data_IF_735576556891
#
_entry.id   IF_735576556891
#
_cell.length_a   1.000
_cell.length_b   1.000
_cell.length_c   1.000
_cell.angle_alpha   90.00
_cell.angle_beta   90.00
_cell.angle_gamma   90.00
#
_symmetry.space_group_name_H-M   'P 1'
#
loop_
_entity.id
_entity.type
_entity.pdbx_description
1 polymer ?
#
# COMPACT_ATOMS: atom_id res chain seq x y z
N UNK A 1 -7.16 -3.50 28.46
CA UNK A 1 -6.29 -2.43 28.65
C UNK A 1 -6.25 -1.90 26.35
N UNK A 2 -5.63 -2.74 25.88
CA UNK A 2 -5.55 -2.44 24.26
C UNK A 2 -6.96 -2.22 23.47
N UNK A 3 -8.57 -2.72 23.78
CA UNK A 3 -9.70 -2.84 23.67
C UNK A 3 -10.13 -1.18 23.61
N UNK A 4 -9.75 -0.87 25.24
CA UNK A 4 -10.03 0.42 25.42
C UNK A 4 -9.55 1.62 24.80
N UNK A 5 -8.27 1.59 24.21
CA UNK A 5 -7.69 2.43 23.34
C UNK A 5 -8.32 2.82 22.31
N UNK A 6 -8.44 1.29 21.99
CA UNK A 6 -9.34 1.00 20.09
C UNK A 6 -10.22 1.34 20.22
N UNK A 7 -11.54 1.73 21.37
CA UNK A 7 -12.53 2.17 21.65
C UNK A 7 -12.29 3.68 21.16
N UNK A 8 -11.16 4.53 21.98
CA UNK A 8 -10.87 6.01 22.38
C UNK A 8 -11.04 6.71 20.90
N UNK A 9 -10.21 5.67 20.13
CA UNK A 9 -9.77 6.40 18.52
C UNK A 9 -10.61 6.00 17.58
N UNK A 10 -11.81 5.12 17.92
CA UNK A 10 -12.86 5.24 17.22
C UNK A 10 -13.46 6.42 17.35
N UNK A 11 -13.78 6.87 18.80
CA UNK A 11 -14.31 8.16 19.14
C UNK A 11 -14.08 9.97 18.75
N UNK A 12 -12.57 9.65 18.35
CA UNK A 12 -11.66 10.79 17.99
C UNK A 12 -10.37 10.97 17.30
N UNK A 13 -10.11 11.41 16.25
CA UNK A 13 -8.76 11.14 15.83
C UNK A 13 -7.47 12.25 16.37
N UNK A 14 -7.66 12.64 17.10
CA UNK A 14 -7.12 13.50 18.37
C UNK A 14 -6.58 12.84 19.11
N UNK A 15 -7.17 11.73 19.70
CA UNK A 15 -6.63 10.64 20.03
C UNK A 15 -6.01 9.52 19.76
N UNK A 16 -5.60 9.17 18.01
CA UNK A 16 -4.81 8.49 17.60
C UNK A 16 -3.56 9.54 17.48
N UNK A 17 -3.25 10.74 17.15
CA UNK A 17 -1.98 11.57 16.91
C UNK A 17 -1.79 11.41 18.69
N UNK A 18 -2.48 11.60 19.68
CA UNK A 18 -1.80 11.41 20.61
C UNK A 18 -1.28 10.57 21.03
N UNK A 19 -1.84 8.94 20.84
CA UNK A 19 -1.12 7.22 21.14
C UNK A 19 0.06 7.54 20.17
N UNK A 20 0.16 8.04 19.21
CA UNK A 20 1.06 8.28 18.23
C UNK A 20 2.39 8.48 18.29
N UNK A 21 2.11 9.97 18.90
CA UNK A 21 3.12 10.81 19.70
C UNK A 21 3.71 10.33 20.93
N UNK A 22 3.50 9.51 21.86
CA UNK A 22 3.36 9.05 22.85
C UNK A 22 4.61 7.54 23.29
N UNK A 23 4.78 7.11 23.91
CA UNK A 23 5.35 6.37 24.19
C UNK A 23 4.84 4.54 23.68
N UNK A 24 3.85 4.70 23.34
CA UNK A 24 2.80 3.32 23.16
C UNK A 24 2.85 2.50 21.47
N UNK A 25 3.76 3.36 20.57
CA UNK A 25 4.05 2.37 19.58
C UNK A 25 5.21 1.67 19.62
N UNK A 26 6.02 2.23 20.64
CA UNK A 26 6.93 1.65 20.61
C UNK A 26 7.08 0.05 21.55
N UNK A 27 5.78 0.35 22.58
CA UNK A 27 6.06 -0.63 23.31
C UNK A 27 4.99 -2.08 22.82
N UNK A 28 4.45 -1.42 21.57
CA UNK A 28 3.08 -2.50 20.92
C UNK A 28 4.29 -3.30 20.45
N UNK A 29 5.24 -2.47 19.71
CA UNK A 29 6.28 -3.22 18.43
C UNK A 29 6.84 -4.22 19.66
N UNK A 30 7.82 -3.61 21.13
CA UNK A 30 8.08 -4.69 21.33
C UNK A 30 7.38 -5.92 21.88
N UNK A 31 5.91 -5.38 21.98
CA UNK A 31 5.28 -6.43 22.94
C UNK A 31 4.93 -7.71 21.55
N UNK A 32 4.48 -7.33 20.44
CA UNK A 32 3.97 -8.22 19.23
C UNK A 32 5.78 -9.18 18.96
N UNK A 33 6.50 -8.59 19.03
CA UNK A 33 7.99 -9.57 18.88
C UNK A 33 7.89 -10.44 20.36
N UNK A 34 7.99 -9.90 21.11
CA UNK A 34 8.13 -10.88 22.30
C UNK A 34 7.51 -11.53 22.74
N UNK A 35 5.76 -11.52 22.55
CA UNK A 35 4.55 -12.15 23.22
C UNK A 35 3.89 -13.05 22.05
N UNK A 36 4.67 -13.63 21.12
CA UNK A 36 3.96 -14.12 20.30
C UNK A 36 2.60 -15.80 20.27
N UNK A 37 2.99 -16.24 21.76
CA UNK A 37 2.56 -17.45 22.35
C UNK A 37 1.21 -16.91 22.39
N UNK A 38 0.93 -15.82 22.68
CA UNK A 38 -0.56 -14.98 23.17
C UNK A 38 -1.18 -14.58 21.95
N UNK A 39 -2.13 -15.23 20.75
CA UNK A 39 -2.43 -14.78 20.03
C UNK A 39 -3.98 -13.47 20.37
N UNK A 40 -4.44 -13.99 20.99
CA UNK A 40 -5.33 -12.84 21.04
C UNK A 40 -4.75 -11.64 21.04
N UNK A 41 -3.75 -11.24 22.51
CA UNK A 41 -3.06 -10.09 22.45
C UNK A 41 -2.43 -9.60 21.10
N UNK A 42 -1.56 -10.58 20.45
CA UNK A 42 -0.86 -10.31 19.14
C UNK A 42 -2.17 -9.85 18.27
N UNK A 43 -3.26 -10.11 17.99
CA UNK A 43 -4.56 -9.56 17.27
C UNK A 43 -4.49 -8.14 17.43
N UNK A 44 -5.25 -7.86 18.95
CA UNK A 44 -5.43 -6.37 19.50
C UNK A 44 -4.07 -5.16 19.41
N UNK A 45 -2.54 -5.96 19.56
CA UNK A 45 -1.77 -5.14 19.55
C UNK A 45 -1.56 -4.52 18.35
N UNK A 46 -1.16 -6.02 16.94
CA UNK A 46 -0.96 -5.51 15.68
C UNK A 46 -2.51 -4.62 15.05
N UNK A 47 -3.57 -4.46 15.51
CA UNK A 47 -4.70 -3.79 15.01
C UNK A 47 -4.80 -2.45 15.78
N UNK A 48 -4.63 -2.39 16.92
CA UNK A 48 -4.05 -0.74 17.76
C UNK A 48 -2.57 -0.33 16.67
N UNK A 49 -1.77 -1.44 16.45
CA UNK A 49 -0.58 -0.68 16.04
C UNK A 49 -1.07 -0.30 14.51
N UNK A 50 -1.68 -0.77 13.32
CA UNK A 50 -2.83 -0.06 12.39
C UNK A 50 -3.27 0.99 12.54
N UNK A 51 -3.73 1.23 13.97
CA UNK A 51 -5.08 2.03 13.79
C UNK A 51 -4.20 3.52 14.42
N UNK A 52 -3.12 3.48 15.22
CA UNK A 52 -2.25 4.43 15.53
C UNK A 52 -1.56 5.09 14.38
N UNK A 53 -1.12 4.67 13.01
CA UNK A 53 -0.32 4.47 12.14
C UNK A 53 -1.47 5.04 11.08
N UNK A 54 -2.79 4.96 10.90
CA UNK A 54 -3.69 5.28 10.02
C UNK A 54 -3.71 6.44 9.67
N UNK A 55 -3.26 7.24 10.39
CA UNK A 55 -3.70 8.89 9.76
C UNK A 55 -2.13 9.21 8.91
N UNK A 56 -1.20 8.66 8.43
CA UNK A 56 -0.14 8.70 8.35
C UNK A 56 0.69 9.77 8.65
N UNK A 57 0.29 10.12 9.73
CA UNK A 57 1.33 11.53 10.46
C UNK A 57 2.52 11.31 10.82
N UNK A 58 3.71 11.90 10.32
CA UNK A 58 4.83 11.70 10.71
C UNK A 58 5.37 11.05 12.42
N UNK A 59 5.33 9.79 12.76
CA UNK A 59 5.61 9.88 14.13
C UNK A 59 6.86 10.80 15.38
N UNK A 60 7.22 10.76 16.02
CA UNK A 60 8.81 11.16 16.56
C UNK A 60 10.29 10.36 16.27
N UNK A 61 11.12 10.85 15.80
CA UNK A 61 11.73 10.14 14.77
C UNK A 61 13.01 8.77 15.59
N UNK A 62 12.53 8.82 17.07
CA UNK A 62 12.80 7.72 17.73
C UNK A 62 12.35 6.13 18.20
N UNK A 63 11.33 6.32 17.11
CA UNK A 63 10.59 5.35 17.32
C UNK A 63 10.89 4.07 16.01
N UNK A 64 11.92 4.97 15.22
CA UNK A 64 12.62 4.00 14.07
C UNK A 64 13.52 3.06 14.77
N UNK A 65 14.14 3.38 15.76
CA UNK A 65 14.56 2.38 16.32
C UNK A 65 14.39 0.72 16.33
N UNK A 66 13.11 0.89 16.64
CA UNK A 66 12.34 -0.45 17.00
C UNK A 66 11.08 -0.86 16.11
N UNK A 67 10.65 0.09 15.69
CA UNK A 67 9.35 0.26 14.26
C UNK A 67 10.17 0.73 13.05
N UNK A 68 10.98 -0.33 12.64
CA UNK A 68 12.07 -0.23 11.46
C UNK A 68 12.12 -1.29 10.25
N UNK A 69 13.11 -1.44 9.75
CA UNK A 69 13.35 -2.15 8.92
C UNK A 69 13.41 -4.35 9.55
N UNK A 70 13.29 -4.07 10.60
CA UNK A 70 13.60 -5.64 11.16
C UNK A 70 12.18 -5.96 11.70
N UNK A 71 11.26 -4.81 11.77
CA UNK A 71 9.99 -4.87 12.37
C UNK A 71 9.25 -5.05 11.22
N UNK A 72 9.43 -4.42 9.98
CA UNK A 72 8.52 -4.95 8.69
C UNK A 72 9.04 -6.02 8.48
N UNK A 73 10.08 -6.60 8.45
CA UNK A 73 10.61 -8.01 8.42
C UNK A 73 9.89 -9.24 8.90
N UNK A 74 9.72 -8.94 10.49
CA UNK A 74 8.76 -9.97 11.51
C UNK A 74 7.31 -9.33 11.22
N UNK A 75 6.92 -8.60 10.91
CA UNK A 75 5.76 -8.43 10.46
C UNK A 75 5.13 -9.18 9.38
N UNK A 76 5.98 -8.71 7.80
CA UNK A 76 5.51 -9.46 6.84
C UNK A 76 5.92 -11.36 7.40
N UNK A 77 6.87 -11.77 7.75
CA UNK A 77 6.93 -13.09 8.47
C UNK A 77 5.89 -13.93 9.07
N UNK A 78 5.49 -12.91 9.40
CA UNK A 78 3.82 -13.79 10.12
C UNK A 78 3.16 -14.39 8.75
N UNK A 79 3.28 -14.17 7.68
CA UNK A 79 2.24 -13.97 6.78
C UNK A 79 2.27 -15.66 6.21
N UNK A 80 3.55 -16.30 6.22
CA UNK A 80 4.07 -17.79 5.44
C UNK A 80 4.80 -18.35 6.91
N UNK A 81 4.38 -17.79 8.62
CA UNK A 81 4.67 -18.56 9.61
C UNK A 81 3.68 -19.61 9.70
N UNK A 82 3.98 -21.38 9.50
CA UNK A 82 2.70 -21.90 9.61
C UNK A 82 1.96 -22.44 11.21
N UNK A 83 2.54 -21.38 11.85
CA UNK A 83 1.94 -21.55 13.12
C UNK A 83 1.39 -20.41 13.56
N UNK A 84 1.63 -19.05 12.95
CA UNK A 84 0.88 -17.93 12.72
C UNK A 84 -0.51 -18.49 12.52
N UNK A 85 -1.69 -18.10 13.04
CA UNK A 85 -3.21 -17.97 12.85
C UNK A 85 -3.45 -16.61 11.83
N UNK A 86 -4.13 -16.93 10.75
CA UNK A 86 -4.57 -16.54 9.83
C UNK A 86 -5.65 -15.03 9.86
N UNK A 87 -5.85 -14.82 10.62
CA UNK A 87 -6.58 -13.34 11.26
C UNK A 87 -5.00 -12.63 12.08
N UNK A 88 -3.99 -13.46 12.60
CA UNK A 88 -2.86 -12.11 12.69
C UNK A 88 -2.13 -12.07 11.55
N UNK A 89 -1.96 -12.30 10.65
CA UNK A 89 -1.09 -13.06 9.30
C UNK A 89 -2.43 -11.35 8.60
N UNK A 90 -3.14 -11.50 8.18
CA UNK A 90 -4.13 -10.19 8.46
C UNK A 90 -3.77 -8.93 8.72
N UNK A 91 -4.22 -8.97 9.82
CA UNK A 91 -4.11 -7.79 10.86
C UNK A 91 -2.54 -7.21 10.77
N UNK A 92 -1.48 -8.08 10.33
CA UNK A 92 -0.04 -7.84 9.90
C UNK A 92 -0.29 -7.03 9.07
N UNK A 93 -1.00 -7.31 7.80
CA UNK A 93 -0.89 -6.64 6.81
C UNK A 93 -1.32 -5.15 6.71
N UNK A 94 -2.87 -5.14 7.64
CA UNK A 94 -2.69 -3.72 8.02
C UNK A 94 -1.67 -3.27 8.80
N UNK A 95 -1.03 -3.64 9.42
CA UNK A 95 0.01 -2.68 10.45
C UNK A 95 1.07 -1.98 9.30
N UNK A 96 1.81 -2.67 8.49
CA UNK A 96 2.84 -3.01 7.34
C UNK A 96 2.12 -1.78 6.30
N UNK A 97 0.90 -1.63 5.63
CA UNK A 97 0.34 -0.83 5.22
C UNK A 97 0.61 0.27 5.98
N UNK A 98 -0.64 0.09 7.09
CA UNK A 98 -0.33 1.99 7.78
C UNK A 98 0.91 2.57 8.27
N UNK A 99 1.91 1.64 8.32
CA UNK A 99 3.59 2.06 8.76
C UNK A 99 3.77 2.54 7.40
N UNK A 100 3.72 2.28 6.11
CA UNK A 100 3.59 2.72 5.27
C UNK A 100 3.22 4.18 4.60
N UNK A 101 1.97 4.50 5.34
CA UNK A 101 1.25 5.68 4.60
C UNK A 101 2.01 7.12 5.09
N UNK A 102 3.21 7.52 6.12
CA UNK A 102 3.64 8.36 6.29
C UNK A 102 5.43 8.40 5.70
N UNK A 103 5.42 7.42 4.70
CA UNK A 103 6.67 7.35 4.08
C UNK A 103 6.15 7.80 2.75
N UNK A 104 7.20 9.45 2.67
CA UNK A 104 7.05 10.33 1.70
C UNK A 104 8.03 9.70 0.18
N UNK A 105 9.47 9.69 0.75
CA UNK A 105 9.84 9.41 -0.13
C UNK A 105 10.49 7.82 -0.33
N UNK A 106 10.58 7.37 -1.37
CA UNK A 106 10.89 5.77 -1.87
C UNK A 106 12.12 5.27 -1.85
N UNK A 107 13.06 5.80 -1.72
CA UNK A 107 14.47 5.98 -1.34
C UNK A 107 14.73 5.79 0.45
N UNK A 108 14.09 6.17 0.67
CA UNK A 108 14.19 6.57 2.35
C UNK A 108 13.32 5.32 2.65
N UNK A 109 12.31 4.77 1.95
CA UNK A 109 11.20 4.09 2.66
C UNK A 109 11.65 3.14 3.48
N UNK A 110 11.53 2.92 4.67
CA UNK A 110 12.13 1.86 5.59
C UNK A 110 11.49 0.32 5.08
N UNK A 111 10.02 0.43 4.82
CA UNK A 111 9.14 -1.05 4.61
C UNK A 111 9.29 -1.14 2.96
N UNK A 112 9.47 -0.34 2.08
CA UNK A 112 10.17 -0.84 0.67
C UNK A 112 11.30 -1.43 0.68
N UNK A 113 12.20 -1.39 2.12
CA UNK A 113 13.82 -1.36 1.72
C UNK A 113 13.76 -2.89 2.72
N UNK A 114 12.30 -3.13 3.59
CA UNK A 114 12.11 -4.05 3.98
C UNK A 114 11.46 -4.95 3.29
N UNK A 115 11.06 -4.84 2.65
CA UNK A 115 10.29 -6.10 1.45
C UNK A 115 11.43 -6.20 0.20
N UNK A 116 12.10 -5.81 -0.12
CA UNK A 116 13.17 -5.88 -0.96
C UNK A 116 14.48 -6.36 -0.53
N UNK A 117 14.97 -6.46 0.98
CA UNK A 117 15.94 -7.29 1.56
C UNK A 117 15.52 -8.78 2.20
N UNK A 118 13.86 -8.50 2.67
CA UNK A 118 13.60 -9.42 3.39
C UNK A 118 13.46 -10.28 3.14
N UNK A 119 12.90 -11.35 3.61
CA UNK A 119 12.43 -13.21 2.96
C UNK A 119 11.84 -12.84 1.77
N UNK A 120 12.11 -13.63 0.50
CA UNK A 120 11.19 -13.04 -0.47
C UNK A 120 9.84 -13.60 -0.50
N UNK A 121 9.67 -14.95 0.17
CA UNK A 121 8.72 -16.06 -0.21
C UNK A 121 7.43 -15.22 0.79
N UNK A 122 7.82 -14.75 2.27
CA UNK A 122 6.93 -13.54 2.77
C UNK A 122 6.39 -12.54 1.85
N UNK A 123 7.77 -11.32 1.30
CA UNK A 123 7.15 -10.32 0.39
C UNK A 123 6.50 -10.85 -0.87
N UNK A 124 6.64 -12.08 -1.17
CA UNK A 124 5.56 -12.67 -2.07
C UNK A 124 4.45 -12.77 -1.57
N UNK A 125 4.12 -13.12 -0.27
CA UNK A 125 2.73 -13.81 0.00
C UNK A 125 1.97 -12.29 0.22
N UNK A 126 3.17 -11.13 0.80
CA UNK A 126 1.79 -9.72 1.02
C UNK A 126 1.74 -9.37 -0.22
N UNK A 127 2.36 -9.61 -1.55
CA UNK A 127 2.52 -8.95 -2.65
C UNK A 127 0.85 -9.54 -3.46
N UNK A 128 1.01 -10.75 -3.38
CA UNK A 128 -0.46 -11.88 -3.52
C UNK A 128 -1.81 -10.71 -3.09
N UNK A 129 -1.46 -10.97 -1.66
CA UNK A 129 -3.01 -10.51 -0.80
C UNK A 129 -3.26 -8.89 -0.92
N UNK A 130 -1.98 -8.48 -1.20
CA UNK A 130 -2.31 -6.73 -2.08
C UNK A 130 -3.11 -6.69 -3.10
N UNK A 131 -2.31 -7.35 -4.50
CA UNK A 131 -3.41 -7.24 -5.36
C UNK A 131 -5.21 -7.61 -4.59
N UNK A 132 -5.10 -8.95 -4.11
CA UNK A 132 -6.55 -9.15 -3.83
C UNK A 132 -7.27 -8.35 -3.25
N UNK A 133 -6.61 -7.44 -2.15
CA UNK A 133 -7.19 -6.01 -1.49
C UNK A 133 -8.10 -5.63 -2.21
N UNK A 134 -7.22 -4.79 -3.23
CA UNK A 134 -7.00 -3.90 -4.77
C UNK A 134 -8.68 -4.01 -5.42
N UNK A 135 -8.25 -5.72 -5.39
CA UNK A 135 -9.55 -6.21 -6.27
C UNK A 135 -10.59 -6.02 -5.75
N UNK A 136 -11.05 -6.23 -4.13
CA UNK A 136 -12.30 -5.94 -3.60
C UNK A 136 -12.40 -4.73 -3.41
N UNK A 137 -11.64 -3.82 -3.47
CA UNK A 137 -11.55 -2.16 -3.12
C UNK A 137 -11.64 -2.10 -1.84
N UNK A 138 -10.81 -3.29 -0.44
CA UNK A 138 -10.70 -3.23 0.60
C UNK A 138 -9.13 -2.79 0.99
N UNK A 139 -9.04 -1.75 1.70
CA UNK A 139 -8.49 -1.23 2.72
C UNK A 139 -7.66 -1.73 4.32
N UNK A 140 -6.88 -2.96 4.36
CA UNK A 140 -6.97 -3.07 6.17
C UNK A 140 -6.18 -2.09 6.58
N UNK A 141 -5.74 -1.09 6.62
CA UNK A 141 -5.25 -0.25 7.37
C UNK A 141 -6.62 1.33 7.58
N UNK A 142 -7.56 0.97 6.69
CA UNK A 142 -8.69 1.76 7.10
C UNK A 142 -9.94 1.00 7.64
N UNK A 143 -8.86 0.72 9.14
CA UNK A 143 -9.81 0.47 10.48
C UNK A 143 -10.73 1.14 11.05
N UNK A 144 -10.59 2.41 11.02
CA UNK A 144 -11.90 3.62 11.61
C UNK A 144 -12.18 4.06 10.07
N UNK A 145 -13.71 4.45 10.83
CA UNK A 145 -14.52 5.16 10.09
C UNK A 145 -14.40 6.37 9.49
N UNK A 146 -13.86 7.03 10.75
CA UNK A 146 -13.45 8.75 10.20
C UNK A 146 -12.69 8.78 8.63
N UNK A 147 -13.03 9.73 8.26
CA UNK A 147 -12.67 10.57 6.79
C UNK A 147 -11.42 10.89 7.23
N UNK A 148 -10.26 10.22 6.39
CA UNK A 148 -8.40 10.58 6.64
C UNK A 148 -8.40 11.23 5.51
N UNK A 149 -7.94 11.98 5.34
CA UNK A 149 -6.67 12.67 4.12
C UNK A 149 -5.65 12.28 3.79
N UNK A 150 -5.60 10.70 3.71
CA UNK A 150 -4.63 10.22 3.13
C UNK A 150 -5.35 9.17 1.95
N UNK A 151 -4.23 8.54 1.00
CA UNK A 151 -4.68 7.95 0.11
C UNK A 151 -5.03 6.11 0.64
N UNK A 152 -5.56 5.77 -0.11
CA UNK A 152 -5.82 4.03 -0.19
C UNK A 152 -4.33 3.32 -0.05
N UNK A 153 -4.30 2.89 0.89
CA UNK A 153 -2.71 2.16 1.85
C UNK A 153 -2.20 1.02 0.66
N UNK A 154 -3.13 0.93 0.32
CA UNK A 154 -2.79 -0.81 -0.79
C UNK A 154 -2.47 -0.14 -2.07
N UNK A 155 -3.24 0.94 -2.46
CA UNK A 155 -3.07 1.27 -3.99
C UNK A 155 -1.06 2.41 -3.79
N UNK A 156 -1.32 2.57 -2.50
CA UNK A 156 0.22 3.51 -2.47
C UNK A 156 0.92 2.72 -2.74
N UNK A 157 1.07 1.52 -1.60
CA UNK A 157 2.68 0.56 -1.49
C UNK A 157 2.52 -0.15 -2.89
N UNK A 158 1.05 -0.54 -3.82
CA UNK A 158 1.49 -0.84 -5.25
C UNK A 158 2.21 0.32 -6.03
N UNK A 159 1.62 1.12 -5.86
CA UNK A 159 2.19 2.51 -6.59
C UNK A 159 4.24 2.43 -6.60
N UNK A 160 4.63 2.14 -5.35
CA UNK A 160 5.64 2.79 -5.05
C UNK A 160 6.48 1.14 -4.95
N UNK A 161 5.80 -0.07 -5.15
CA UNK A 161 6.46 -1.90 -4.98
C UNK A 161 6.97 -1.38 -7.06
N UNK A 162 6.02 -0.96 -7.61
CA UNK A 162 6.34 -0.84 -9.05
C UNK A 162 6.83 0.03 -9.61
N UNK A 163 7.74 0.88 -8.64
CA UNK A 163 8.60 1.75 -9.21
C UNK A 163 10.03 1.69 -8.72
N UNK A 164 10.36 0.38 -8.45
CA UNK A 164 11.74 -0.30 -8.31
C UNK A 164 11.66 -1.56 -9.05
N UNK A 165 12.21 -1.58 -10.13
CA UNK A 165 12.36 -3.46 -10.91
C UNK A 165 12.05 -4.30 -9.63
N UNK A 166 13.30 -4.11 -8.85
CA UNK A 166 13.57 -5.42 -8.01
C UNK A 166 12.32 -5.72 -7.12
N UNK A 167 11.83 -4.54 -6.87
CA UNK A 167 10.36 -5.32 -6.15
C UNK A 167 8.90 -5.51 -6.54
N UNK A 168 8.78 -5.02 -7.97
CA UNK A 168 7.98 -5.44 -8.84
C UNK A 168 8.30 -6.75 -9.18
N UNK A 169 9.55 -7.59 -9.33
CA UNK A 169 9.88 -8.77 -9.53
C UNK A 169 8.53 -9.81 -8.26
N UNK A 170 8.40 -8.78 -7.28
CA UNK A 170 7.33 -9.74 -6.63
C UNK A 170 5.85 -10.12 -6.85
N UNK A 171 6.08 -9.68 -8.29
CA UNK A 171 4.07 -10.10 -8.69
C UNK A 171 4.83 -11.31 -9.37
N UNK A 172 3.96 -12.25 -9.91
CA UNK A 172 3.91 -13.35 -11.01
C UNK A 172 3.51 -12.38 -11.94
N UNK A 173 3.57 -13.15 -13.13
CA UNK A 173 3.45 -12.54 -14.97
C UNK A 173 1.47 -12.79 -14.44
N UNK A 174 0.65 -13.75 -13.64
CA UNK A 174 -0.65 -13.51 -13.44
C UNK A 174 -1.05 -12.81 -12.55
N UNK A 175 -0.31 -12.30 -11.30
CA UNK A 175 -0.84 -10.92 -10.60
C UNK A 175 -0.60 -9.71 -11.38
N UNK A 176 0.34 -9.80 -12.68
CA UNK A 176 0.26 -8.19 -12.86
C UNK A 176 -0.86 -7.99 -14.11
N UNK A 177 -1.28 -9.36 -14.53
CA UNK A 177 -2.50 -9.05 -15.48
C UNK A 177 -4.11 -9.13 -14.83
N UNK A 178 -3.56 -9.77 -13.62
CA UNK A 178 -5.19 -9.47 -13.11
C UNK A 178 -5.13 -7.85 -12.19
N UNK A 179 -3.86 -7.43 -12.04
CA UNK A 179 -3.39 -5.71 -11.25
C UNK A 179 -4.00 -5.05 -12.44
N UNK A 180 -3.40 -5.09 -13.96
CA UNK A 180 -4.03 -4.59 -15.28
C UNK A 180 -5.32 -4.40 -15.22
N UNK A 181 -5.95 -5.78 -14.90
CA UNK A 181 -7.39 -5.20 -15.26
C UNK A 181 -8.19 -4.47 -14.47
N UNK A 182 -8.01 -4.84 -12.86
CA UNK A 182 -8.21 -3.47 -12.24
C UNK A 182 -8.00 -2.13 -12.00
N UNK A 183 -6.66 -1.81 -12.87
CA UNK A 183 -6.05 -0.91 -13.40
C UNK A 183 -7.46 0.03 -14.40
N UNK A 184 -7.56 -0.57 -15.42
CA UNK A 184 -8.12 -0.58 -16.47
C UNK A 184 -9.19 -0.47 -16.34
N UNK A 185 -10.18 -1.28 -15.27
CA UNK A 185 -11.28 -1.22 -14.66
C UNK A 185 -11.48 0.27 -14.27
N UNK A 186 -10.77 0.54 -13.39
CA UNK A 186 -10.61 1.83 -12.72
C UNK A 186 -10.43 2.92 -13.63
N UNK A 187 -9.89 2.70 -14.15
CA UNK A 187 -9.80 4.47 -14.95
C UNK A 187 -10.57 4.55 -15.79
N UNK A 188 -11.51 3.35 -16.62
CA UNK A 188 -12.58 3.81 -16.90
C UNK A 188 -13.53 4.08 -16.46
N UNK A 189 -14.17 3.55 -14.94
CA UNK A 189 -15.55 3.63 -14.15
C UNK A 189 -14.89 5.12 -13.74
N UNK A 190 -13.52 5.20 -13.59
CA UNK A 190 -13.16 6.98 -12.97
C UNK A 190 -13.26 8.05 -13.41
N UNK A 191 -14.34 8.97 -12.80
CA UNK A 191 -14.30 9.89 -14.02
C UNK A 191 -13.24 11.09 -13.49
N UNK A 192 -13.04 11.65 -14.80
CA UNK A 192 -11.66 12.42 -14.86
C UNK A 192 -11.39 13.62 -13.64
N UNK A 193 -10.64 13.54 -12.64
CA UNK A 193 -10.65 14.83 -11.74
C UNK A 193 -10.45 13.64 -10.47
N UNK A 194 -11.06 12.52 -10.41
CA UNK A 194 -11.32 11.99 -9.26
C UNK A 194 -9.74 11.62 -8.26
N UNK A 195 -9.61 11.84 -7.22
CA UNK A 195 -8.74 12.09 -6.67
C UNK A 195 -7.50 10.58 -6.39
N UNK A 196 -8.47 9.52 -6.95
CA UNK A 196 -7.71 8.22 -7.26
C UNK A 196 -7.17 8.16 -8.70
N UNK A 197 -7.43 8.21 -9.72
CA UNK A 197 -7.05 8.45 -10.86
C UNK A 197 -5.54 8.40 -11.23
N UNK A 198 -4.51 9.66 -10.33
CA UNK A 198 -3.38 10.04 -10.68
C UNK A 198 -2.78 8.67 -10.17
N UNK A 199 -3.22 7.92 -8.96
CA UNK A 199 -2.67 6.54 -8.49
C UNK A 199 -2.89 5.29 -9.04
N UNK A 200 -3.90 5.17 -9.98
CA UNK A 200 -3.96 4.41 -10.66
C UNK A 200 -3.39 4.27 -11.79
N UNK A 201 -3.14 6.18 -12.48
CA UNK A 201 -2.11 5.82 -13.65
C UNK A 201 -0.53 6.00 -13.28
N UNK A 202 0.07 6.63 -11.99
CA UNK A 202 1.49 6.50 -11.69
C UNK A 202 1.37 5.11 -11.44
N UNK A 203 0.47 3.99 -10.92
CA UNK A 203 0.63 2.69 -10.91
C UNK A 203 1.21 2.17 -12.80
N UNK A 204 -0.07 2.25 -13.79
CA UNK A 204 0.23 1.84 -14.70
C UNK A 204 1.42 2.18 -15.23
N UNK A 205 2.02 3.55 -15.36
CA UNK A 205 2.80 4.10 -16.05
C UNK A 205 4.20 3.06 -15.09
N UNK A 206 4.01 2.41 -14.33
CA UNK A 206 5.40 1.90 -13.02
C UNK A 206 5.03 0.57 -13.52
N UNK A 207 4.29 -0.30 -14.17
CA UNK A 207 3.58 -1.42 -14.54
C UNK A 207 4.35 -2.35 -15.66
N UNK A 208 4.24 -0.59 -16.29
CA UNK A 208 4.99 -0.90 -18.06
C UNK A 208 6.45 -0.95 -17.88
N UNK A 209 7.08 0.13 -17.01
CA UNK A 209 8.43 0.39 -17.03
C UNK A 209 9.34 -0.58 -16.19
N UNK A 210 8.44 -1.22 -15.27
CA UNK A 210 9.03 -2.00 -14.07
C UNK A 210 8.83 -3.79 -14.83
N UNK A 211 7.82 -4.06 -15.64
CA UNK A 211 8.10 -5.69 -15.67
C UNK A 211 8.04 -5.85 -17.09
N UNK A 212 7.96 -6.91 -16.99
CA UNK A 212 7.68 -7.49 -19.07
C UNK A 212 5.96 -7.79 -19.45
N UNK A 213 5.33 -6.36 -19.30
CA UNK A 213 4.06 -6.56 -19.57
C UNK A 213 3.93 -6.89 -21.21
N UNK A 214 3.23 -7.70 -21.70
CA UNK A 214 2.85 -8.03 -23.13
C UNK A 214 2.03 -7.16 -24.24
N UNK A 215 1.07 -6.52 -23.02
CA UNK A 215 0.01 -5.66 -23.88
C UNK A 215 -1.41 -6.23 -23.62
N UNK A 216 -1.71 -6.74 -22.93
CA UNK A 216 -2.97 -7.09 -21.82
C UNK A 216 -4.21 -6.01 -21.67
N UNK A 217 -4.73 -6.26 -22.16
CA UNK A 217 -5.63 -4.89 -22.07
C UNK A 217 -5.15 -3.41 -22.81
N UNK A 218 -4.20 -3.71 -23.29
CA UNK A 218 -3.68 -2.53 -23.90
C UNK A 218 -4.44 -1.18 -24.80
N UNK A 219 -5.68 -1.85 -25.41
CA UNK A 219 -6.46 -1.13 -26.05
C UNK A 219 -7.30 -0.26 -25.39
N UNK A 220 -7.81 -0.72 -23.60
CA UNK A 220 -8.57 -0.06 -22.95
C UNK A 220 -7.67 1.17 -22.21
N UNK A 221 -6.44 0.53 -21.97
CA UNK A 221 -5.94 1.80 -21.37
C UNK A 221 -5.32 2.63 -22.57
N UNK A 222 -4.85 2.61 -23.27
CA UNK A 222 -5.08 3.54 -24.18
C UNK A 222 -6.06 4.51 -24.53
N UNK A 223 -7.24 3.70 -24.63
CA UNK A 223 -8.17 4.95 -24.84
C UNK A 223 -8.69 5.91 -23.39
N UNK A 224 -7.84 5.41 -21.84
CA UNK A 224 -8.05 6.23 -20.91
C UNK A 224 -7.41 7.08 -21.37
N UNK A 225 -5.84 6.93 -21.83
CA UNK A 225 -5.11 7.99 -22.02
C UNK A 225 -5.33 8.96 -22.89
N UNK A 226 -5.93 8.41 -24.08
CA UNK A 226 -6.15 8.88 -25.01
C UNK A 226 -7.46 10.79 -24.39
N UNK A 227 -8.21 9.67 -23.72
CA UNK A 227 -9.53 10.75 -23.05
C UNK A 227 -8.94 11.75 -22.59
N UNK A 228 -8.01 11.29 -21.53
CA UNK A 228 -7.27 11.91 -20.35
C UNK A 228 -6.22 13.23 -21.13
N UNK A 229 -5.71 13.41 -22.45
CA UNK A 229 -4.90 13.98 -23.53
C UNK A 229 -6.29 15.13 -24.09
N UNK A 230 -7.27 14.37 -24.58
CA UNK A 230 -8.36 15.14 -25.33
C UNK A 230 -9.19 16.12 -24.71
N UNK A 231 -9.68 15.72 -23.51
CA UNK A 231 -10.12 16.58 -22.67
C UNK A 231 -10.08 18.09 -22.22
N UNK A 232 -10.33 18.81 -22.84
CA UNK A 232 -10.51 20.39 -22.25
C UNK A 232 -10.78 20.93 -21.05
N UNK A 233 -9.50 20.48 -19.92
CA UNK A 233 -9.93 20.86 -18.73
C UNK A 233 -9.30 19.75 -17.89
N UNK A 234 -8.66 18.66 -18.48
CA UNK A 234 -8.19 17.36 -17.64
C UNK A 234 -7.05 18.41 -16.75
N UNK A 235 -7.35 17.57 -15.11
CA UNK A 235 -5.98 18.45 -14.10
C UNK A 235 -4.59 17.91 -15.11
N UNK A 236 -4.17 18.83 -14.43
CA UNK A 236 -2.69 19.06 -15.23
C UNK A 236 -1.69 17.73 -14.59
N UNK A 237 -2.23 17.27 -13.52
CA UNK A 237 -1.31 16.22 -12.95
C UNK A 237 -1.60 14.83 -13.42
N UNK A 238 -3.01 15.01 -14.13
CA UNK A 238 -3.34 13.19 -14.62
C UNK A 238 -2.93 13.63 -16.29
N UNK A 239 -2.51 15.15 -16.81
CA UNK A 239 -2.32 14.95 -18.47
C UNK A 239 -0.43 14.47 -18.51
N UNK A 240 -0.18 15.43 -16.75
CA UNK A 240 1.31 14.96 -17.06
C UNK A 240 2.25 13.72 -16.87
N UNK A 241 1.03 12.60 -16.29
CA UNK A 241 1.68 11.16 -15.68
C UNK A 241 1.54 10.80 -17.15
N UNK A 242 0.12 11.16 -17.87
CA UNK A 242 0.04 10.76 -19.09
C UNK A 242 0.85 10.57 -20.46
N UNK A 243 1.32 11.33 -20.31
CA UNK A 243 2.63 12.47 -21.11
C UNK A 243 3.90 11.72 -20.86
N UNK A 244 4.34 11.43 -19.30
CA UNK A 244 5.05 10.96 -19.01
C UNK A 244 4.96 9.34 -19.62
N UNK A 245 4.16 8.36 -19.39
CA UNK A 245 3.99 7.19 -20.13
C UNK A 245 3.77 7.24 -21.56
N UNK A 246 3.48 7.95 -22.18
CA UNK A 246 3.57 8.64 -24.47
C UNK A 246 4.74 8.54 -24.14
N UNK A 247 5.84 9.61 -23.46
CA UNK A 247 7.39 9.53 -23.62
C UNK A 247 8.25 8.38 -23.42
N UNK A 248 7.93 7.73 -22.26
CA UNK A 248 8.31 6.33 -21.66
C UNK A 248 8.05 4.95 -22.88
N UNK A 249 7.16 5.33 -23.26
CA UNK A 249 6.38 3.87 -23.82
C UNK A 249 5.72 4.03 -25.04
N UNK A 250 6.62 5.05 -26.46
CA UNK A 250 6.13 6.07 -27.25
C UNK A 250 4.83 4.55 -28.34
N UNK A 251 5.70 3.45 -28.30
CA UNK A 251 5.14 2.80 -28.94
C UNK A 251 3.58 1.80 -28.40
N UNK A 252 2.99 2.46 -27.49
CA UNK A 252 1.73 2.30 -26.86
C UNK A 252 0.62 3.50 -27.70
N UNK A 253 1.30 4.32 -28.04
CA UNK A 253 0.91 5.64 -28.82
C UNK A 253 0.33 5.56 -30.54
N UNK A 254 1.29 4.48 -30.63
CA UNK A 254 1.23 4.53 -32.22
C UNK A 254 0.36 3.47 -32.50
N UNK A 255 -0.52 3.92 -33.56
CA UNK A 255 -1.86 3.22 -33.82
C UNK A 255 -1.45 2.40 -34.73
N UNK A 256 -1.46 1.22 -34.95
CA UNK A 256 -1.79 0.17 -36.38
C UNK A 256 -2.83 1.30 -37.65
#
# INVERSE_FOLDING_TARGET
MLRVFLTLCELDLQVVSLLLYSVLPLELARDLQANTDDIERMKYTALLLTVIFSTGEKPPSNIYEHIGEDFVKFLVGLLEAPEAEEEVAELSVGAVLALNLHQLSEGDNFVLRALRTGPRDSARALAQRLVLFLNREDDPARVLTHELSVPNSVLKILVELFADPATAELFYTNDVAVLVDIIARQLTDLPIGDKRRPLYLRLVGNVVKSTAYEGHKHQELCRCFQVVLSSEGAPAKETALVEDIRLSCPQWFLSD
#
